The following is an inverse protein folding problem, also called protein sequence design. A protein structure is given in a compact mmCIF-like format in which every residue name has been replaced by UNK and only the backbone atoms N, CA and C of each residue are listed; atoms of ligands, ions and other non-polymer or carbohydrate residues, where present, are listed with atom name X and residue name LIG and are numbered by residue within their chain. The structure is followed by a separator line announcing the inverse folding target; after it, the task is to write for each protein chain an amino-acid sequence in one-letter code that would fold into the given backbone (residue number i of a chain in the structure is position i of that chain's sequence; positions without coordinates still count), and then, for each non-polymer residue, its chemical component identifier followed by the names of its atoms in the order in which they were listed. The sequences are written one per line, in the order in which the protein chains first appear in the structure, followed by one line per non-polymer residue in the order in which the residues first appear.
data_IF_282821703085
#
_entry.id   IF_282821703085
#
_cell.length_a   1.000
_cell.length_b   1.000
_cell.length_c   1.000
_cell.angle_alpha   90.00
_cell.angle_beta   90.00
_cell.angle_gamma   90.00
#
_symmetry.space_group_name_H-M   'P 1'
#
loop_
_entity.id
_entity.type
_entity.pdbx_description
1 polymer ?
#
# COMPACT_ATOMS: atom_id res chain seq x y z
N UNK A 1 -2.95 -1.30 -13.50
CA UNK A 1 -2.60 -0.54 -15.41
C UNK A 1 -1.23 -1.36 -15.15
N UNK A 2 -0.81 -1.52 -16.19
CA UNK A 2 0.74 -1.56 -16.38
C UNK A 2 0.58 -1.11 -17.84
N UNK A 3 1.80 0.10 -17.62
CA UNK A 3 2.45 1.02 -18.88
C UNK A 3 3.68 0.95 -19.02
N UNK A 4 4.35 1.62 -20.20
CA UNK A 4 5.33 1.97 -20.48
C UNK A 4 5.85 3.35 -20.98
N UNK A 5 7.11 3.68 -20.71
CA UNK A 5 7.47 4.86 -21.84
C UNK A 5 7.79 5.04 -23.25
N UNK A 6 7.52 4.20 -23.65
CA UNK A 6 7.77 3.85 -25.29
C UNK A 6 6.01 3.71 -25.96
N UNK A 7 5.80 3.83 -27.02
CA UNK A 7 4.99 3.92 -28.11
C UNK A 7 4.07 2.67 -28.17
N UNK A 8 3.48 2.18 -27.97
CA UNK A 8 2.62 1.06 -28.85
C UNK A 8 2.34 0.11 -27.64
N UNK A 9 2.43 -1.61 -27.65
CA UNK A 9 2.14 -2.56 -26.59
C UNK A 9 3.46 -3.56 -26.53
N UNK A 10 3.80 -3.33 -25.16
CA UNK A 10 5.04 -4.00 -24.99
C UNK A 10 4.48 -5.56 -24.57
N UNK A 11 4.86 -6.43 -24.71
CA UNK A 11 4.41 -7.61 -24.29
C UNK A 11 5.77 -8.23 -23.62
N UNK A 12 5.39 -8.27 -21.34
CA UNK A 12 6.75 -8.80 -21.14
C UNK A 12 6.16 -9.71 -20.21
N UNK A 13 6.90 -11.10 -19.62
CA UNK A 13 5.81 -12.17 -19.03
C UNK A 13 4.77 -12.39 -19.38
N UNK A 14 4.27 -12.63 -20.34
CA UNK A 14 2.74 -12.97 -20.79
C UNK A 14 1.93 -11.62 -20.28
N UNK A 15 2.37 -10.22 -20.24
CA UNK A 15 1.60 -8.90 -19.04
C UNK A 15 1.57 -8.06 -20.53
N UNK A 16 0.80 -7.62 -21.18
CA UNK A 16 0.62 -6.51 -22.09
C UNK A 16 0.80 -5.02 -20.77
N UNK A 17 1.75 -4.37 -21.77
CA UNK A 17 2.05 -3.12 -21.19
C UNK A 17 1.67 -2.07 -22.12
N UNK A 18 0.70 -1.22 -22.16
CA UNK A 18 0.60 0.26 -22.74
C UNK A 18 1.44 0.73 -22.97
N UNK A 19 2.12 1.53 -24.10
CA UNK A 19 2.94 2.61 -24.20
C UNK A 19 1.93 4.20 -23.90
N UNK A 20 2.51 4.82 -23.19
CA UNK A 20 2.11 6.01 -22.74
C UNK A 20 3.18 7.04 -23.58
N UNK A 21 4.11 7.00 -24.02
CA UNK A 21 4.96 7.80 -24.47
C UNK A 21 5.49 9.27 -23.55
N UNK A 22 5.41 9.92 -24.45
CA UNK A 22 5.92 11.12 -23.91
C UNK A 22 4.84 11.80 -22.25
N UNK A 23 4.64 10.96 -22.44
CA UNK A 23 3.16 11.55 -21.64
C UNK A 23 3.51 11.13 -19.88
N UNK A 24 4.29 10.03 -19.74
CA UNK A 24 4.98 9.68 -18.81
C UNK A 24 6.45 10.22 -18.50
N UNK A 25 6.23 10.87 -17.19
CA UNK A 25 7.52 10.71 -16.48
C UNK A 25 7.67 10.09 -15.21
N UNK A 26 9.02 9.82 -14.82
CA UNK A 26 9.43 9.28 -13.62
C UNK A 26 10.79 10.42 -12.88
N UNK A 27 10.14 10.40 -11.34
CA UNK A 27 11.10 11.42 -10.82
C UNK A 27 12.07 10.55 -10.79
N UNK A 28 13.56 11.53 -10.07
CA UNK A 28 14.78 10.44 -10.53
C UNK A 28 14.65 9.32 -9.02
N UNK A 29 15.06 8.25 -9.71
CA UNK A 29 15.40 7.16 -8.45
C UNK A 29 16.48 7.22 -7.77
N UNK A 30 16.52 7.61 -6.39
CA UNK A 30 17.11 7.62 -5.39
C UNK A 30 17.58 6.28 -4.68
N UNK A 31 18.58 6.12 -4.51
CA UNK A 31 18.85 5.02 -3.48
C UNK A 31 19.66 5.52 -2.44
N UNK A 32 19.09 5.67 -0.81
CA UNK A 32 20.13 6.23 0.34
C UNK A 32 20.02 5.00 1.20
N UNK A 33 20.87 4.60 2.03
CA UNK A 33 21.58 3.87 2.85
C UNK A 33 21.08 4.61 4.20
N UNK A 34 19.66 4.40 4.17
CA UNK A 34 19.43 4.91 5.55
C UNK A 34 17.59 4.22 6.09
N UNK A 35 17.62 4.68 7.01
CA UNK A 35 16.10 4.28 7.97
C UNK A 35 14.83 4.94 7.18
N UNK A 36 15.61 6.20 6.27
CA UNK A 36 13.90 6.59 5.86
C UNK A 36 13.10 6.27 4.91
N UNK A 37 11.86 6.18 4.35
CA UNK A 37 11.40 6.09 3.09
C UNK A 37 11.91 6.74 1.63
N UNK A 38 12.34 5.95 0.74
CA UNK A 38 12.64 6.15 -0.13
C UNK A 38 10.93 6.47 -1.36
N UNK A 39 10.97 7.86 -1.55
CA UNK A 39 9.55 8.01 -2.69
C UNK A 39 10.04 7.76 -4.06
N UNK A 40 9.76 7.85 -5.13
CA UNK A 40 9.14 7.48 -6.21
C UNK A 40 7.70 8.75 -6.80
N UNK A 41 8.28 9.44 -7.71
CA UNK A 41 7.04 9.90 -8.32
C UNK A 41 6.95 9.48 -9.56
N UNK A 42 5.82 9.09 -9.84
CA UNK A 42 5.33 8.80 -11.31
C UNK A 42 4.19 9.40 -12.04
N UNK A 43 4.92 10.81 -12.84
CA UNK A 43 3.64 11.44 -13.68
C UNK A 43 3.17 11.04 -14.47
N UNK A 44 1.82 10.94 -15.02
CA UNK A 44 1.02 10.33 -16.46
C UNK A 44 0.43 11.80 -16.70
N UNK A 45 0.15 12.27 -17.69
CA UNK A 45 -0.13 13.27 -18.35
C UNK A 45 -1.42 12.54 -19.23
N UNK A 46 -2.61 12.28 -18.78
CA UNK A 46 -3.45 11.39 -18.88
C UNK A 46 -4.73 12.44 -19.82
N UNK A 47 -4.77 12.09 -21.14
CA UNK A 47 -6.20 12.57 -21.45
C UNK A 47 -6.71 11.38 -22.31
N UNK A 48 -7.04 10.31 -21.29
CA UNK A 48 -7.57 9.02 -21.22
C UNK A 48 -8.74 9.44 -19.93
N UNK A 49 -9.72 9.44 -20.81
CA UNK A 49 -11.37 9.35 -19.64
C UNK A 49 -10.93 8.18 -18.98
N UNK A 50 -10.81 7.06 -19.64
CA UNK A 50 -10.71 5.77 -19.07
C UNK A 50 -9.71 5.31 -17.66
N UNK A 51 -8.66 5.81 -18.02
CA UNK A 51 -7.21 6.02 -16.82
C UNK A 51 -7.70 6.94 -15.65
N UNK A 52 -8.25 8.04 -15.88
CA UNK A 52 -9.07 8.81 -15.34
C UNK A 52 -9.96 8.43 -14.26
N UNK A 53 -11.22 7.73 -15.01
CA UNK A 53 -12.16 6.81 -13.95
C UNK A 53 -11.40 5.48 -13.74
N UNK A 54 -10.81 5.12 -13.63
CA UNK A 54 -9.64 4.08 -13.10
C UNK A 54 -9.03 4.65 -12.01
N UNK A 55 -8.19 6.01 -11.92
CA UNK A 55 -7.86 6.51 -10.86
C UNK A 55 -8.00 7.34 -9.85
N UNK A 56 -9.95 7.63 -10.21
CA UNK A 56 -10.54 8.15 -9.29
C UNK A 56 -11.55 7.17 -8.69
N UNK A 57 -11.60 6.21 -9.24
CA UNK A 57 -12.58 5.31 -8.61
C UNK A 57 -12.05 3.89 -7.58
N UNK A 58 -10.61 3.91 -8.06
CA UNK A 58 -10.01 2.73 -7.48
C UNK A 58 -9.67 3.03 -6.19
N UNK A 59 -9.32 2.04 -5.57
CA UNK A 59 -8.77 2.34 -3.99
C UNK A 59 -7.25 1.91 -4.33
N UNK A 60 -6.28 2.99 -4.88
CA UNK A 60 -5.55 2.82 -5.03
C UNK A 60 -3.88 2.24 -3.96
N UNK A 61 -4.62 3.27 -2.37
CA UNK A 61 -3.52 3.66 -1.20
C UNK A 61 -3.02 2.07 -1.21
N UNK A 62 -2.06 1.47 -1.06
CA UNK A 62 -1.19 0.47 -0.95
C UNK A 62 -1.15 -0.88 -1.33
N UNK A 63 -1.59 -0.04 -2.45
CA UNK A 63 -1.21 -0.99 -4.25
C UNK A 63 0.01 -1.27 -4.54
N UNK A 64 0.68 -2.30 -4.38
CA UNK A 64 2.39 -2.57 -5.22
C UNK A 64 2.04 -2.41 -6.60
N UNK A 65 3.60 -1.12 -6.47
CA UNK A 65 4.05 -1.36 -8.17
C UNK A 65 5.62 -1.72 -7.84
N UNK A 66 5.57 -1.82 -9.46
CA UNK A 66 6.73 -2.38 -9.55
C UNK A 66 7.56 -1.90 -10.64
N UNK A 67 8.74 -1.12 -10.94
CA UNK A 67 9.35 -0.36 -12.35
C UNK A 67 10.51 -1.53 -12.56
N UNK A 68 10.54 -1.49 -14.21
CA UNK A 68 11.43 -2.16 -14.88
C UNK A 68 11.99 -1.38 -15.46
N UNK A 69 13.31 -1.97 -15.69
CA UNK A 69 14.00 -1.66 -16.61
C UNK A 69 13.90 -2.14 -17.71
N UNK A 70 14.08 -2.03 -18.97
CA UNK A 70 13.68 -3.08 -20.26
C UNK A 70 14.87 -2.80 -21.23
N UNK A 71 15.54 -3.56 -21.70
CA UNK A 71 16.61 -3.39 -22.86
C UNK A 71 15.85 -3.79 -23.41
N UNK A 72 15.42 -2.83 -25.16
CA UNK A 72 14.73 -3.30 -26.10
C UNK A 72 16.24 -3.85 -27.10
N UNK A 73 15.56 -4.52 -28.24
CA UNK A 73 16.44 -4.69 -29.42
C UNK A 73 15.79 -3.72 -30.50
N UNK A 74 16.68 -4.18 -31.78
CA UNK A 74 16.47 -3.14 -32.89
C UNK A 74 14.91 -2.96 -33.43
N UNK A 75 14.23 -4.25 -32.93
CA UNK A 75 12.90 -4.51 -33.60
C UNK A 75 12.02 -4.36 -32.44
N UNK A 76 12.12 -3.77 -31.36
CA UNK A 76 11.31 -3.06 -30.03
C UNK A 76 11.02 -4.77 -28.62
N UNK A 77 11.61 -5.47 -29.17
CA UNK A 77 11.61 -6.56 -28.52
C UNK A 77 12.35 -6.60 -26.55
N UNK A 78 11.36 -7.08 -26.15
CA UNK A 78 12.33 -6.97 -24.75
C UNK A 78 13.72 -8.16 -24.82
N UNK A 79 14.82 -7.63 -24.51
CA UNK A 79 15.87 -8.75 -24.43
C UNK A 79 16.48 -8.94 -22.76
N UNK A 80 16.48 -7.81 -21.77
CA UNK A 80 16.80 -7.96 -20.90
C UNK A 80 15.80 -7.31 -19.88
N UNK A 81 15.40 -7.68 -18.81
CA UNK A 81 14.81 -7.15 -18.01
C UNK A 81 15.18 -7.22 -16.83
N UNK A 82 15.01 -5.79 -15.80
CA UNK A 82 15.55 -5.58 -14.68
C UNK A 82 14.80 -4.95 -13.56
N UNK A 83 14.24 -5.14 -12.43
CA UNK A 83 13.42 -4.64 -11.67
C UNK A 83 14.31 -3.19 -10.47
N UNK A 84 13.91 -2.09 -10.95
CA UNK A 84 14.73 -1.43 -10.53
C UNK A 84 14.47 -0.57 -9.12
N UNK A 85 13.16 -0.70 -9.46
CA UNK A 85 12.30 -0.03 -7.80
C UNK A 85 10.97 -1.60 -7.71
N UNK A 86 10.89 -1.18 -6.32
CA UNK A 86 9.60 -2.00 -5.84
C UNK A 86 9.24 -1.03 -4.74
N UNK A 87 7.63 -1.07 -4.79
CA UNK A 87 7.17 -0.58 -3.40
C UNK A 87 5.65 0.09 -3.62
N UNK A 88 4.98 0.58 -2.82
CA UNK A 88 3.34 0.48 -2.49
C UNK A 88 2.72 1.64 -3.14
N UNK A 89 1.79 2.35 -3.56
CA UNK A 89 1.29 3.58 -3.58
C UNK A 89 0.44 4.03 -2.52
N UNK A 90 1.34 5.21 -2.07
CA UNK A 90 1.19 6.10 -0.78
C UNK A 90 0.04 7.17 -1.19
N UNK A 91 0.00 7.91 -2.29
CA UNK A 91 -0.96 9.24 -2.72
C UNK A 91 -0.93 9.29 -4.15
N UNK A 92 -2.30 9.87 -5.01
CA UNK A 92 -2.28 9.51 -6.08
C UNK A 92 -3.17 11.34 -6.02
N UNK A 93 -2.68 12.34 -6.65
CA UNK A 93 -3.29 13.52 -6.98
C UNK A 93 -3.48 13.62 -8.82
N UNK A 94 -4.70 14.27 -8.70
CA UNK A 94 -5.15 14.36 -10.13
C UNK A 94 -5.42 15.45 -10.57
N UNK A 95 -4.55 16.84 -11.07
CA UNK A 95 -4.47 18.39 -10.94
C UNK A 95 -5.70 18.02 -12.70
N UNK A 96 -6.54 18.54 -13.02
CA UNK A 96 -7.49 18.85 -14.01
C UNK A 96 -7.30 20.55 -14.23
N UNK A 97 -7.15 21.00 -15.11
CA UNK A 97 -7.12 22.44 -15.82
C UNK A 97 -6.20 22.52 -17.25
N UNK A 98 -5.60 23.37 -17.56
CA UNK A 98 -4.48 23.53 -19.02
C UNK A 98 -3.97 22.47 -19.27
N UNK A 99 -3.38 20.93 -18.03
CA UNK A 99 -2.81 19.88 -18.30
C UNK A 99 -3.39 19.07 -17.14
N UNK A 100 -4.20 18.19 -17.74
CA UNK A 100 -4.47 16.96 -16.92
C UNK A 100 -3.17 16.11 -16.81
N UNK A 101 -3.21 16.31 -15.35
CA UNK A 101 -1.67 15.08 -14.75
C UNK A 101 -2.49 14.55 -13.89
N UNK A 102 -1.97 13.18 -14.24
CA UNK A 102 -1.79 12.19 -12.70
C UNK A 102 -0.68 12.18 -12.11
N UNK A 103 -0.77 12.33 -10.82
CA UNK A 103 0.58 12.04 -10.35
C UNK A 103 0.52 10.84 -8.65
N UNK A 104 1.00 9.77 -9.02
CA UNK A 104 0.84 9.00 -8.24
C UNK A 104 2.65 8.62 -7.42
N UNK A 105 2.46 9.14 -5.80
CA UNK A 105 3.61 9.44 -5.46
C UNK A 105 3.77 7.41 -4.70
N UNK A 106 4.59 7.00 -5.33
CA UNK A 106 4.90 6.01 -4.45
C UNK A 106 6.30 5.53 -3.45
N UNK A 107 5.98 4.81 -2.59
CA UNK A 107 7.19 4.44 -1.35
C UNK A 107 7.49 2.87 -1.22
N UNK A 108 8.69 2.77 -0.53
CA UNK A 108 9.31 1.90 -0.55
C UNK A 108 8.30 1.20 0.48
N UNK A 109 9.30 -0.05 0.83
CA UNK A 109 8.50 -0.75 2.21
C UNK A 109 8.78 -0.22 3.40
N UNK A 110 9.61 0.59 3.91
CA UNK A 110 9.89 1.81 4.67
C UNK A 110 8.50 2.40 5.37
N UNK A 111 8.01 2.94 4.18
CA UNK A 111 7.07 4.03 4.92
C UNK A 111 5.88 2.82 5.58
N UNK A 112 5.99 1.93 5.27
CA UNK A 112 5.14 0.47 6.46
C UNK A 112 5.47 0.15 7.70
N UNK A 113 6.70 1.23 7.90
CA UNK A 113 7.37 0.58 9.49
C UNK A 113 6.66 1.86 10.58
N UNK A 114 7.15 2.56 10.08
CA UNK A 114 5.99 3.94 10.77
C UNK A 114 4.37 4.02 10.95
N UNK A 115 3.82 2.60 10.54
CA UNK A 115 2.00 2.33 10.12
C UNK A 115 2.44 1.69 11.51
N UNK A 116 1.20 2.37 12.86
CA UNK A 116 0.97 1.86 13.64
C UNK A 116 0.10 0.64 13.30
N UNK A 117 -0.49 -0.27 14.02
CA UNK A 117 -1.13 -1.63 14.12
C UNK A 117 -2.33 -1.12 14.69
N UNK A 118 -3.26 -1.10 14.10
CA UNK A 118 -4.46 -0.59 14.72
C UNK A 118 -5.05 -1.88 15.80
N UNK A 119 -4.26 -2.81 16.26
CA UNK A 119 -4.68 -3.97 17.03
C UNK A 119 -4.30 -3.95 18.54
N UNK A 120 -5.51 -4.10 19.36
CA UNK A 120 -5.52 -3.68 20.56
C UNK A 120 -5.43 -4.85 21.10
N UNK A 121 -4.98 -5.16 22.71
CA UNK A 121 -5.05 -5.97 23.91
C UNK A 121 -6.91 -6.12 24.25
N UNK A 122 -7.68 -6.12 23.28
CA UNK A 122 -9.28 -6.20 23.47
C UNK A 122 -9.64 -7.54 23.28
N UNK A 123 -10.95 -7.57 23.64
CA UNK A 123 -11.68 -8.88 23.20
C UNK A 123 -12.06 -8.93 21.68
N UNK A 124 -12.53 -8.12 20.98
CA UNK A 124 -13.09 -7.40 19.83
C UNK A 124 -11.97 -7.80 18.58
N UNK A 125 -10.61 -7.45 18.91
CA UNK A 125 -9.39 -7.55 18.31
C UNK A 125 -8.89 -8.76 18.12
N UNK A 126 -9.10 -9.52 18.93
CA UNK A 126 -8.91 -10.80 19.36
C UNK A 126 -9.61 -12.17 18.24
N UNK A 127 -10.99 -11.46 18.76
CA UNK A 127 -11.90 -12.42 17.90
C UNK A 127 -12.06 -12.19 16.42
N UNK A 128 -11.62 -10.38 15.79
CA UNK A 128 -11.33 -10.20 14.27
C UNK A 128 -10.25 -11.24 13.84
N UNK A 129 -9.11 -11.75 14.44
CA UNK A 129 -8.21 -12.68 14.06
C UNK A 129 -8.04 -14.08 14.33
N UNK A 130 -9.15 -13.91 15.68
CA UNK A 130 -9.14 -15.81 15.62
C UNK A 130 -10.70 -15.90 16.61
N UNK A 131 -11.39 -16.51 15.31
CA UNK A 131 -12.71 -16.43 15.27
C UNK A 131 -13.07 -17.47 16.70
N UNK A 132 -13.42 -17.09 18.12
CA UNK A 132 -14.30 -17.84 19.13
C UNK A 132 -12.81 -17.71 20.30
N UNK A 133 -11.65 -16.72 20.26
CA UNK A 133 -11.00 -16.91 21.05
C UNK A 133 -11.16 -16.20 21.68
N UNK A 134 -11.60 -15.95 23.18
CA UNK A 134 -11.96 -14.93 24.00
C UNK A 134 -10.57 -14.63 25.06
N UNK A 135 -9.41 -14.86 25.11
CA UNK A 135 -8.32 -14.67 25.84
C UNK A 135 -8.50 -13.19 26.53
N UNK A 136 -9.01 -12.59 25.59
CA UNK A 136 -8.96 -10.71 26.29
C UNK A 136 -10.38 -11.07 27.03
N UNK A 137 -11.45 -11.47 26.94
CA UNK A 137 -12.39 -10.89 27.13
C UNK A 137 -12.79 -9.85 28.85
N UNK A 138 -11.63 -10.36 29.57
CA UNK A 138 -12.08 -9.34 30.82
C UNK A 138 -10.78 -8.45 31.24
N UNK A 139 -10.11 -7.90 29.79
CA UNK A 139 -8.95 -6.92 29.69
C UNK A 139 -9.77 -5.69 30.29
N UNK A 140 -10.91 -5.21 29.40
CA UNK A 140 -11.88 -4.13 29.77
C UNK A 140 -12.32 -4.01 31.19
N UNK A 141 -13.07 -5.05 31.88
CA UNK A 141 -13.18 -5.14 33.45
C UNK A 141 -12.11 -5.16 33.97
N UNK A 142 -11.15 -5.84 33.76
CA UNK A 142 -10.00 -5.45 35.01
C UNK A 142 -9.12 -4.62 34.76
N UNK A 143 -9.49 -3.48 34.23
CA UNK A 143 -8.47 -2.18 33.86
C UNK A 143 -9.85 -0.79 35.12
N UNK A 144 -11.03 -1.49 35.65
CA UNK A 144 -11.00 -0.64 36.59
C UNK A 144 -11.76 -1.31 37.93
N UNK A 145 -11.48 -2.92 37.90
CA UNK A 145 -11.53 -3.79 39.44
C UNK A 145 -10.49 -3.32 40.15
N UNK A 146 -10.65 -3.09 41.66
CA UNK A 146 -9.93 -2.99 42.45
C UNK A 146 -9.58 -5.11 42.52
N UNK A 147 -8.02 -5.18 42.37
CA UNK A 147 -8.02 -6.78 42.45
C UNK A 147 -7.58 -6.56 44.23
N UNK A 148 -8.27 -7.28 44.95
CA UNK A 148 -7.84 -7.85 46.12
C UNK A 148 -6.61 -8.91 46.23
N UNK A 149 -5.81 -9.49 47.07
CA UNK A 149 -5.20 -10.37 46.96
C UNK A 149 -5.37 -11.16 48.16
N UNK A 150 -5.77 -12.59 47.98
CA UNK A 150 -5.72 -13.58 48.72
C UNK A 150 -7.64 -12.94 49.70
N UNK A 151 -8.33 -12.20 48.97
CA UNK A 151 -9.74 -12.02 49.39
C UNK A 151 -10.72 -12.99 48.45
N UNK A 152 -11.97 -13.70 49.26
CA UNK A 152 -13.12 -14.61 48.42
C UNK A 152 -13.94 -13.47 48.26
N UNK A 153 -13.96 -12.21 48.64
CA UNK A 153 -14.74 -11.09 47.75
C UNK A 153 -14.96 -11.25 45.93
N UNK A 154 -13.64 -11.55 45.93
CA UNK A 154 -13.29 -11.10 44.31
C UNK A 154 -14.04 -12.37 43.72
N UNK A 155 -13.74 -13.98 44.20
CA UNK A 155 -14.78 -14.42 43.43
C UNK A 155 -16.34 -14.65 43.15
N UNK A 156 -16.60 -13.96 44.08
CA UNK A 156 -18.31 -13.58 43.90
C UNK A 156 -18.48 -12.51 42.63
N UNK A 157 -17.79 -11.66 42.75
CA UNK A 157 -17.95 -10.63 41.84
C UNK A 157 -17.72 -10.81 40.72
N UNK A 158 -16.88 -11.65 40.12
CA UNK A 158 -16.60 -12.07 39.04
C UNK A 158 -17.27 -13.28 38.19
N UNK A 159 -18.36 -13.95 39.28
CA UNK A 159 -19.50 -15.11 38.79
C UNK A 159 -20.45 -14.43 38.66
N UNK A 160 -21.07 -12.84 38.87
CA UNK A 160 -22.11 -11.98 38.94
C UNK A 160 -21.86 -11.38 37.85
N UNK A 161 -20.67 -11.49 36.87
CA UNK A 161 -20.53 -10.29 36.14
C UNK A 161 -20.09 -11.18 34.76
N UNK A 162 -20.45 -12.40 35.16
CA UNK A 162 -20.62 -13.53 33.62
C UNK A 162 -22.09 -13.64 33.11
#
# INVERSE_FOLDING_TARGET
MRAHTGVGDLYLNNKRFQGVGNIGSISGIKQQSGDSPTRLTLGLSSFDDSVRGEALRAKYHGRPVTVWLVALNEQHQPMATQVIWKGSIVDAKVSVGESNRIEVVVSNRLEDWDKKRPDRFNDESQQVRHSGDRIFRYVSVMAEWPIYWGSDKQATRLRDSL
#
